data_IF_494454894067
#
_entry.id   IF_494454894067
#
_cell.length_a   1.000
_cell.length_b   1.000
_cell.length_c   1.000
_cell.angle_alpha   90.00
_cell.angle_beta   90.00
_cell.angle_gamma   90.00
#
_symmetry.space_group_name_H-M   'P 1'
#
loop_
_entity.id
_entity.type
_entity.pdbx_description
1 polymer ?
#
# COMPACT_ATOMS: atom_id res chain seq x y z
N UNK A 1 1.24 4.12 -17.48
CA UNK A 1 2.05 5.60 -17.04
C UNK A 1 2.95 4.48 -15.98
N UNK A 2 4.14 5.32 -15.54
CA UNK A 2 5.25 5.66 -14.54
C UNK A 2 4.27 6.04 -13.52
N UNK A 3 4.98 4.96 -12.17
CA UNK A 3 4.41 5.70 -10.73
C UNK A 3 5.23 6.63 -10.54
N UNK A 4 6.01 7.17 -11.00
CA UNK A 4 7.01 8.45 -10.58
C UNK A 4 5.78 9.24 -11.20
N UNK A 5 5.23 9.65 -12.47
CA UNK A 5 4.55 10.18 -12.93
C UNK A 5 3.72 10.71 -12.13
N UNK A 6 2.84 9.19 -11.80
CA UNK A 6 1.36 9.31 -11.40
C UNK A 6 1.65 10.18 -9.92
N UNK A 7 2.53 9.71 -9.50
CA UNK A 7 2.80 10.64 -8.00
C UNK A 7 3.03 12.11 -8.13
N UNK A 8 3.74 12.60 -9.09
CA UNK A 8 3.99 13.79 -9.65
C UNK A 8 3.27 14.53 -10.30
N UNK A 9 1.61 13.78 -11.00
CA UNK A 9 0.38 14.90 -11.24
C UNK A 9 -0.43 14.82 -9.82
N UNK A 10 0.28 14.11 -9.09
CA UNK A 10 -0.94 14.13 -8.09
C UNK A 10 -0.53 15.42 -6.72
N UNK A 11 -1.80 15.88 -6.58
CA UNK A 11 -1.71 17.41 -6.00
C UNK A 11 -1.53 16.84 -4.38
N UNK A 12 -0.53 17.01 -3.52
CA UNK A 12 -0.42 16.80 -2.25
C UNK A 12 1.09 16.02 -2.07
N UNK A 13 0.90 15.57 -3.23
CA UNK A 13 2.25 14.42 -3.04
C UNK A 13 3.07 14.41 -3.96
N UNK A 14 2.73 15.61 -5.03
CA UNK A 14 4.15 15.22 -6.04
C UNK A 14 5.43 15.50 -6.37
N UNK A 15 6.20 15.86 -5.03
CA UNK A 15 7.26 15.82 -4.94
C UNK A 15 7.59 14.79 -3.58
N UNK A 16 7.01 13.82 -3.55
CA UNK A 16 7.35 12.88 -2.34
C UNK A 16 7.56 11.44 -3.06
N UNK A 17 7.99 11.52 -4.23
CA UNK A 17 8.36 10.01 -5.20
C UNK A 17 9.51 9.77 -4.55
N UNK A 18 10.41 8.60 -4.16
CA UNK A 18 11.65 8.21 -4.05
C UNK A 18 11.60 6.87 -4.92
N UNK A 19 12.86 6.59 -5.52
CA UNK A 19 13.61 5.54 -6.32
C UNK A 19 13.51 4.64 -5.56
N UNK A 20 13.11 3.23 -5.88
CA UNK A 20 12.98 2.40 -4.99
C UNK A 20 12.51 1.94 -3.59
N UNK A 21 12.47 1.61 -2.15
CA UNK A 21 11.99 1.56 -1.50
C UNK A 21 12.45 2.87 -0.07
N UNK A 22 12.84 3.74 -0.92
CA UNK A 22 13.58 5.01 -0.43
C UNK A 22 12.64 6.05 0.44
N UNK A 23 11.02 5.43 0.34
CA UNK A 23 10.12 6.52 0.98
C UNK A 23 9.85 5.68 2.21
N UNK A 24 9.93 4.58 2.28
CA UNK A 24 9.84 3.69 3.29
C UNK A 24 10.51 3.89 4.84
N UNK A 25 9.96 4.01 5.94
CA UNK A 25 10.87 3.77 7.09
C UNK A 25 11.83 2.84 7.23
N UNK A 26 12.70 2.46 7.69
CA UNK A 26 13.53 1.74 7.40
C UNK A 26 12.60 0.24 8.98
N UNK A 27 12.38 0.95 9.79
CA UNK A 27 11.75 -0.60 10.52
C UNK A 27 10.80 -1.29 9.71
N UNK A 28 9.92 -0.35 8.75
CA UNK A 28 8.80 -0.79 8.08
C UNK A 28 8.89 -1.59 6.74
N UNK A 29 10.57 -1.01 6.02
CA UNK A 29 10.89 -2.00 5.12
C UNK A 29 11.30 -3.41 5.32
N UNK A 30 11.88 -3.22 7.04
CA UNK A 30 13.05 -4.52 6.94
C UNK A 30 11.55 -5.73 7.36
N UNK A 31 10.25 -4.86 6.66
CA UNK A 31 8.89 -6.44 7.13
C UNK A 31 8.74 -6.45 5.72
N UNK A 32 8.95 -6.33 4.82
CA UNK A 32 9.37 -6.73 3.03
C UNK A 32 10.08 -7.16 2.72
N UNK A 33 9.72 -7.95 1.93
CA UNK A 33 10.53 -9.04 1.11
C UNK A 33 10.31 -9.08 -0.65
N UNK A 34 10.93 -8.75 -1.26
CA UNK A 34 10.39 -8.44 -2.92
C UNK A 34 11.26 -10.19 -3.39
N UNK A 35 10.87 -10.45 -4.55
CA UNK A 35 11.02 -11.55 -4.72
C UNK A 35 12.10 -11.57 -5.90
N UNK A 36 11.87 -10.05 -6.59
CA UNK A 36 13.14 -9.37 -7.69
C UNK A 36 12.82 -8.00 -7.46
N UNK A 37 13.85 -7.44 -6.30
CA UNK A 37 14.10 -5.74 -5.92
C UNK A 37 14.08 -4.30 -7.37
N UNK A 38 14.88 -5.40 -8.67
CA UNK A 38 14.62 -4.66 -9.77
C UNK A 38 13.81 -4.69 -10.49
N UNK A 39 12.32 -4.93 -9.79
CA UNK A 39 10.97 -4.27 -10.64
C UNK A 39 10.37 -3.23 -9.25
N UNK A 40 10.59 -3.11 -8.29
CA UNK A 40 10.27 -1.72 -7.41
C UNK A 40 10.87 -0.28 -8.53
N UNK A 41 9.57 0.51 -8.74
CA UNK A 41 9.72 1.67 -10.08
C UNK A 41 10.25 2.89 -8.26
N UNK A 42 9.34 2.79 -7.48
CA UNK A 42 9.72 3.63 -5.94
C UNK A 42 8.81 3.47 -5.04
N UNK A 43 8.91 4.42 -4.53
CA UNK A 43 8.02 4.54 -3.62
C UNK A 43 6.96 5.50 -2.99
N UNK A 44 6.18 5.58 -2.23
CA UNK A 44 5.58 7.05 -2.22
C UNK A 44 5.47 6.63 -0.33
N UNK A 45 5.42 7.80 0.61
CA UNK A 45 5.29 7.66 1.67
C UNK A 45 3.81 8.78 2.33
N UNK A 46 2.81 7.86 2.21
CA UNK A 46 1.53 9.00 2.06
C UNK A 46 1.12 9.38 3.59
N UNK A 47 1.41 8.74 4.40
CA UNK A 47 0.98 9.18 5.52
C UNK A 47 1.82 10.69 5.99
N UNK A 48 3.06 10.16 5.85
CA UNK A 48 3.87 11.44 6.04
C UNK A 48 3.53 12.53 4.98
N UNK A 49 3.36 12.40 3.68
CA UNK A 49 3.25 13.54 2.92
C UNK A 49 1.95 14.31 2.67
N UNK A 50 1.25 13.89 3.72
CA UNK A 50 -0.01 14.27 3.61
C UNK A 50 -0.37 14.47 5.14
N UNK A 51 0.48 14.53 5.90
CA UNK A 51 0.07 15.13 7.72
C UNK A 51 -0.54 16.15 7.39
N UNK A 52 -0.15 17.18 6.82
CA UNK A 52 -0.11 18.81 7.63
C UNK A 52 -1.14 18.84 6.87
N UNK A 53 -1.90 17.96 5.78
CA UNK A 53 -3.32 18.67 5.33
C UNK A 53 -4.31 17.62 5.80
N UNK A 54 -4.13 16.74 6.50
CA UNK A 54 -5.03 15.69 7.01
C UNK A 54 -4.86 15.25 8.19
N UNK A 55 -4.78 15.68 9.43
CA UNK A 55 -5.04 15.56 10.62
C UNK A 55 -5.75 14.76 11.13
N UNK A 56 -5.58 14.30 11.84
CA UNK A 56 -6.74 13.00 12.56
C UNK A 56 -7.06 12.23 11.81
N UNK A 57 -6.99 12.05 10.44
CA UNK A 57 -7.81 11.33 9.50
C UNK A 57 -7.11 9.84 9.54
N UNK A 58 -7.79 8.88 9.67
CA UNK A 58 -7.21 7.56 9.33
C UNK A 58 -6.41 7.41 8.02
N UNK A 59 -4.90 8.18 7.98
CA UNK A 59 -4.43 7.92 6.67
C UNK A 59 -3.65 6.54 6.58
N UNK A 60 -3.30 6.50 5.39
CA UNK A 60 -2.27 5.06 4.64
C UNK A 60 -1.15 5.26 4.92
N UNK A 61 -0.42 4.39 4.94
CA UNK A 61 1.14 4.74 5.59
C UNK A 61 1.85 4.87 3.56
N UNK A 62 1.68 3.73 3.03
CA UNK A 62 3.00 3.47 2.08
C UNK A 62 1.88 3.19 0.60
N UNK A 63 2.45 3.41 -0.57
CA UNK A 63 2.45 3.05 -2.16
C UNK A 63 3.68 2.85 -2.63
N UNK A 64 3.79 1.75 -2.97
CA UNK A 64 4.98 1.14 -4.06
C UNK A 64 4.29 0.87 -5.49
N UNK A 65 5.48 1.31 -6.39
CA UNK A 65 5.44 1.30 -8.00
C UNK A 65 6.00 -0.10 -8.54
N UNK A 66 5.69 -0.85 -9.11
CA UNK A 66 6.00 -2.27 -9.53
C UNK A 66 5.88 -2.11 -11.24
N UNK A 67 7.47 -2.17 -11.84
CA UNK A 67 7.14 -2.19 -13.24
C UNK A 67 6.33 -3.46 -13.74
N UNK A 68 5.43 -3.26 -14.51
CA UNK A 68 4.53 -4.32 -15.22
C UNK A 68 5.33 -4.72 -16.76
N UNK A 69 5.64 -3.41 -17.43
CA UNK A 69 5.95 -3.64 -18.77
C UNK A 69 7.59 -2.60 -18.28
N UNK A 70 8.19 -2.19 -19.60
CA UNK A 70 9.48 -2.00 -19.77
C UNK A 70 8.85 -0.06 -19.84
N UNK A 71 7.65 0.04 -20.00
CA UNK A 71 6.83 1.64 -20.00
C UNK A 71 6.08 1.70 -18.97
N UNK A 72 5.40 1.10 -18.40
CA UNK A 72 4.37 1.15 -17.01
C UNK A 72 4.37 0.33 -16.03
N UNK A 73 3.91 0.88 -15.06
CA UNK A 73 3.87 0.44 -13.85
C UNK A 73 2.32 -0.18 -13.20
N UNK A 74 2.11 -0.83 -11.73
CA UNK A 74 1.34 -0.92 -11.25
C UNK A 74 1.96 -0.36 -9.60
N UNK A 75 0.47 -0.05 -8.80
CA UNK A 75 0.50 0.01 -7.59
C UNK A 75 -0.04 -0.37 -6.71
N UNK A 76 1.28 -0.67 -5.58
CA UNK A 76 0.25 -1.50 -4.18
C UNK A 76 0.16 -0.96 -3.07
N UNK A 77 -0.62 -0.84 -1.99
CA UNK A 77 -0.66 0.39 -0.68
C UNK A 77 0.20 -1.19 0.27
N UNK A 78 0.70 -0.29 1.11
CA UNK A 78 1.25 -1.09 2.11
C UNK A 78 0.56 -0.12 3.70
N UNK A 79 -0.39 -0.90 4.41
CA UNK A 79 0.00 -0.71 6.07
C UNK A 79 0.55 -1.41 6.68
N UNK A 80 1.77 -0.38 7.57
CA UNK A 80 2.12 -1.26 8.54
C UNK A 80 1.59 -1.18 10.37
N UNK A 81 0.46 -1.87 10.71
CA UNK A 81 -0.26 -1.34 11.35
C UNK A 81 0.04 -2.43 12.57
N UNK A 82 -0.84 -2.72 13.59
CA UNK A 82 -0.61 -3.77 15.21
C UNK A 82 -2.03 -4.73 14.75
N UNK A 83 -1.33 -5.83 14.41
CA UNK A 83 -2.50 -7.07 13.64
C UNK A 83 -3.49 -7.87 14.73
N UNK A 84 -3.88 -7.41 15.56
CA UNK A 84 -5.03 -7.78 16.85
C UNK A 84 -7.04 -7.33 15.69
N UNK A 85 -7.21 -8.31 16.39
CA UNK A 85 -8.87 -8.18 15.82
C UNK A 85 -9.90 -6.83 16.27
N UNK A 86 -9.25 -6.39 17.38
CA UNK A 86 -10.15 -5.10 17.55
C UNK A 86 -9.59 -3.88 15.92
N UNK A 87 -8.23 -3.74 15.09
CA UNK A 87 -7.82 -2.91 14.85
C UNK A 87 -8.17 -3.17 12.91
N UNK A 88 -9.20 -4.45 12.69
CA UNK A 88 -9.77 -4.49 11.52
C UNK A 88 -10.83 -3.34 11.53
N UNK A 89 -11.70 -3.23 11.85
CA UNK A 89 -12.36 -1.78 11.75
C UNK A 89 -11.15 -0.89 11.70
N UNK A 90 -10.30 -0.08 12.20
CA UNK A 90 -9.84 0.69 12.07
C UNK A 90 -8.84 0.53 10.21
N UNK A 91 -8.54 -0.44 10.21
CA UNK A 91 -7.84 -0.73 9.20
C UNK A 91 -8.79 -0.68 7.72
N UNK A 92 -9.94 -1.09 8.32
CA UNK A 92 -11.23 -0.52 6.92
C UNK A 92 -11.26 0.82 6.76
N UNK A 93 -11.46 1.38 7.63
CA UNK A 93 -11.31 2.76 7.58
C UNK A 93 -10.54 3.61 6.86
N UNK A 94 -9.08 3.07 7.25
CA UNK A 94 -8.01 3.46 6.66
C UNK A 94 -8.41 3.37 5.38
N UNK A 95 -8.74 1.84 4.43
CA UNK A 95 -8.65 1.61 3.34
C UNK A 95 -10.02 2.54 2.44
N UNK A 96 -10.86 2.89 3.29
CA UNK A 96 -12.29 3.54 2.46
C UNK A 96 -11.55 5.29 2.53
N UNK A 97 -10.42 5.55 3.64
CA UNK A 97 -10.21 6.85 3.04
C UNK A 97 -8.74 6.98 2.22
N UNK A 98 -8.35 5.98 2.04
CA UNK A 98 -7.32 5.60 0.66
C UNK A 98 -7.94 5.64 -0.56
N UNK A 99 -9.31 4.91 -0.77
CA UNK A 99 -9.90 4.94 -1.73
C UNK A 99 -10.24 6.19 -1.77
N UNK A 100 -10.88 6.83 -1.59
CA UNK A 100 -11.69 8.00 -1.09
C UNK A 100 -10.53 9.17 -1.84
N UNK A 101 -9.23 9.37 -0.97
CA UNK A 101 -8.69 10.13 -1.68
C UNK A 101 -7.49 9.68 -2.95
N UNK A 102 -7.39 8.59 -3.79
CA UNK A 102 -7.09 8.49 -4.71
C UNK A 102 -8.22 8.52 -5.77
N UNK A 103 -9.46 8.49 -5.65
CA UNK A 103 -10.47 8.72 -6.69
C UNK A 103 -10.46 10.33 -6.63
N UNK A 104 -10.34 10.78 -5.34
CA UNK A 104 -10.43 12.65 -5.43
C UNK A 104 -9.77 13.35 -5.64
N UNK A 105 -7.79 13.11 -5.19
CA UNK A 105 -7.15 13.37 -5.57
C UNK A 105 -5.86 13.36 -5.91
N UNK A 106 -5.85 11.90 -6.63
CA UNK A 106 -4.86 11.07 -7.50
C UNK A 106 -5.56 9.89 -7.97
N UNK A 107 -6.28 10.17 -9.46
CA UNK A 107 -6.94 9.67 -9.99
C UNK A 107 -5.66 8.80 -11.04
N UNK A 108 -4.92 9.78 -11.19
CA UNK A 108 -3.69 8.23 -12.10
C UNK A 108 -2.88 7.40 -10.98
N UNK A 109 -2.95 7.97 -10.16
CA UNK A 109 -2.52 6.60 -9.14
C UNK A 109 -3.32 5.59 -8.68
N UNK A 110 -4.63 6.01 -8.68
CA UNK A 110 -6.06 4.74 -8.59
C UNK A 110 -5.82 3.95 -10.30
N UNK A 111 -5.63 4.74 -11.42
CA UNK A 111 -6.01 3.91 -12.70
C UNK A 111 -4.89 2.96 -12.62
N UNK A 112 -3.63 2.98 -11.91
CA UNK A 112 -2.40 1.99 -11.68
C UNK A 112 -2.27 1.20 -10.81
N UNK A 113 -3.25 1.32 -10.01
CA UNK A 113 -3.74 0.71 -8.79
C UNK A 113 -3.96 -1.03 -9.17
N UNK A 114 -3.16 -1.93 -8.76
CA UNK A 114 -3.43 -3.63 -9.26
C UNK A 114 -4.89 -4.18 -8.53
N UNK A 115 -5.18 -4.90 -9.31
CA UNK A 115 -6.54 -5.15 -9.65
C UNK A 115 -7.04 -6.16 -8.43
N UNK A 116 -6.04 -7.36 -8.44
CA UNK A 116 -6.59 -8.40 -7.34
C UNK A 116 -6.49 -8.22 -5.85
N UNK A 117 -5.35 -7.25 -5.53
CA UNK A 117 -5.21 -7.12 -4.16
C UNK A 117 -3.88 -6.48 -3.90
N UNK A 118 -4.64 -4.71 -3.85
CA UNK A 118 -3.33 -4.08 -3.86
C UNK A 118 -3.61 -3.42 -2.89
N UNK A 119 -4.34 -3.66 -1.41
CA UNK A 119 -4.30 -3.26 -0.36
C UNK A 119 -3.84 -4.34 0.68
N UNK A 120 -2.58 -4.27 1.19
CA UNK A 120 -1.60 -5.23 1.89
C UNK A 120 -1.94 -4.32 3.39
N UNK A 121 -2.05 -5.66 4.14
CA UNK A 121 -1.77 -5.24 5.81
C UNK A 121 -0.41 -6.19 6.18
N UNK A 122 0.51 -5.03 6.73
CA UNK A 122 2.12 -6.07 7.28
C UNK A 122 1.99 -5.11 9.03
N UNK A 123 1.64 -6.27 9.76
CA UNK A 123 1.61 -6.37 11.13
C UNK A 123 3.10 -5.33 11.33
N UNK A 124 2.83 -4.72 12.48
CA UNK A 124 4.05 -3.97 13.01
C UNK A 124 4.36 -4.93 14.06
N UNK A 125 3.95 -6.41 14.33
CA UNK A 125 3.93 -7.05 16.00
C UNK A 125 3.76 -8.54 16.09
N UNK A 126 3.11 -9.26 16.24
CA UNK A 126 2.42 -10.53 16.29
C UNK A 126 1.22 -10.02 16.19
N UNK A 127 0.94 -11.08 14.70
CA UNK A 127 -0.64 -11.35 14.72
C UNK A 127 -1.83 -12.12 15.43
N UNK A 128 -2.35 -11.52 16.42
CA UNK A 128 -3.38 -12.40 17.39
C UNK A 128 -4.72 -12.52 17.18
N UNK A 129 -5.01 -12.64 16.01
CA UNK A 129 -5.94 -13.58 14.94
C UNK A 129 -5.92 -14.70 14.00
N UNK A 130 -7.24 -15.36 13.88
CA UNK A 130 -6.74 -16.70 12.90
C UNK A 130 -7.37 -16.28 11.21
N UNK A 131 -6.58 -16.73 10.76
CA UNK A 131 -7.12 -16.48 8.99
C UNK A 131 -8.59 -16.92 8.71
N UNK A 132 -9.19 -17.98 9.44
CA UNK A 132 -10.68 -18.58 9.78
C UNK A 132 -11.50 -17.64 10.18
N UNK A 133 -11.12 -16.63 11.13
CA UNK A 133 -11.94 -15.87 11.91
C UNK A 133 -12.84 -15.08 11.10
N UNK A 134 -14.13 -14.36 11.57
CA UNK A 134 -14.97 -13.42 11.19
C UNK A 134 -14.23 -11.77 10.71
N UNK A 135 -13.17 -11.77 11.54
CA UNK A 135 -12.65 -10.19 11.40
C UNK A 135 -11.76 -10.69 10.20
N UNK A 136 -10.64 -11.48 9.69
CA UNK A 136 -10.37 -12.21 8.78
C UNK A 136 -11.40 -12.44 7.37
N UNK A 137 -12.47 -12.55 7.17
CA UNK A 137 -13.67 -12.72 6.61
C UNK A 137 -14.09 -10.77 6.05
N UNK A 138 -13.97 -10.28 6.79
CA UNK A 138 -14.64 -9.06 7.07
C UNK A 138 -12.94 -8.32 6.22
N UNK A 139 -11.66 -8.26 6.57
CA UNK A 139 -10.71 -7.90 5.93
C UNK A 139 -10.84 -8.10 3.92
N UNK A 140 -10.91 -9.41 3.59
CA UNK A 140 -11.47 -10.18 2.67
C UNK A 140 -12.39 -9.26 1.94
N UNK A 141 -13.78 -9.08 2.33
CA UNK A 141 -14.71 -8.13 1.89
C UNK A 141 -14.35 -7.17 1.51
N UNK A 142 -13.36 -6.39 2.04
CA UNK A 142 -12.88 -4.66 2.21
C UNK A 142 -12.27 -5.00 0.71
N UNK A 143 -11.44 -5.54 0.60
CA UNK A 143 -10.11 -6.13 0.12
C UNK A 143 -8.71 -6.20 0.18
N UNK A 144 -8.83 -6.15 1.53
CA UNK A 144 -7.46 -6.07 2.37
C UNK A 144 -7.12 -7.46 2.80
N UNK A 145 -5.58 -7.86 2.30
CA UNK A 145 -4.97 -9.11 2.58
C UNK A 145 -5.52 -9.26 4.48
N UNK A 146 -5.22 -10.87 4.63
CA UNK A 146 -4.67 -11.21 5.77
C UNK A 146 -3.71 -10.80 6.34
N UNK A 147 -3.19 -9.96 7.84
CA UNK A 147 -1.82 -9.31 7.76
C UNK A 147 -0.86 -10.89 8.20
N UNK A 148 0.79 -10.32 7.42
CA UNK A 148 1.90 -10.91 8.14
C UNK A 148 3.09 -10.25 9.05
N UNK A 149 3.44 -10.71 9.52
CA UNK A 149 4.68 -10.26 10.32
C UNK A 149 5.22 -9.74 9.01
N UNK A 150 5.67 -10.66 8.29
CA UNK A 150 6.89 -10.38 7.12
C UNK A 150 5.79 -10.74 5.67
N UNK A 151 6.26 -10.22 5.26
CA UNK A 151 5.08 -10.03 3.57
C UNK A 151 5.85 -10.30 2.42
N UNK A 152 6.09 -11.26 1.68
CA UNK A 152 6.65 -11.65 0.48
C UNK A 152 6.03 -11.12 -0.67
N UNK A 153 6.28 -10.25 -1.58
CA UNK A 153 5.58 -9.53 -2.87
C UNK A 153 6.19 -10.78 -3.64
N UNK A 154 5.66 -11.67 -4.09
CA UNK A 154 5.69 -12.56 -5.09
C UNK A 154 5.31 -11.70 -6.38
N UNK A 155 6.22 -11.08 -7.30
CA UNK A 155 5.91 -10.07 -8.33
C UNK A 155 5.00 -10.65 -9.62
N UNK A 156 4.06 -11.31 -9.55
CA UNK A 156 3.34 -12.66 -10.56
C UNK A 156 3.57 -12.11 -12.38
N UNK A 157 4.37 -12.77 -12.52
CA UNK A 157 4.86 -13.34 -13.72
C UNK A 157 2.93 -13.43 -14.13
N UNK A 158 2.23 -12.37 -15.49
CA UNK A 158 1.25 -12.36 -16.02
C UNK A 158 1.96 -13.46 -17.49
N UNK A 159 1.89 -14.43 -17.87
CA UNK A 159 2.19 -15.11 -19.07
C UNK A 159 1.16 -14.57 -20.14
N UNK A 160 1.67 -13.07 -20.90
CA UNK A 160 1.58 -12.75 -22.36
C UNK A 160 0.92 -14.30 -23.13
#
# INVERSE_FOLDING_TARGET
MRFQDTVANSNGVRDCYRAGLQALLERDRNRLSFKDPRKISGSLNLDAAVDGLYRDQPRWDYGIGIKKTGSTDEAIWIEVHPADANQVQKLINKLTWLKNWLNNRAKDLMSITERDSPYIWVSSGHVSFQQTSPQAKRLALAGITFPREYYYLQTRWRKS
#
